data_IF_538090396518
#
_entry.id   IF_538090396518
#
_cell.length_a   1.000
_cell.length_b   1.000
_cell.length_c   1.000
_cell.angle_alpha   90.00
_cell.angle_beta   90.00
_cell.angle_gamma   90.00
#
_symmetry.space_group_name_H-M   'P 1'
#
loop_
_entity.id
_entity.type
_entity.pdbx_description
1 polymer ?
#
# COMPACT_ATOMS: atom_id res chain seq x y z
N UNK A 1 -1.34 -2.67 31.03
CA UNK A 1 -1.71 -3.22 29.29
C UNK A 1 -2.39 -1.82 29.01
N UNK A 2 -0.83 -1.32 27.68
CA UNK A 2 -1.12 0.15 27.15
C UNK A 2 -2.50 -0.25 25.98
N UNK A 3 -3.18 0.31 26.18
CA UNK A 3 -4.49 0.71 25.05
C UNK A 3 -3.83 1.18 23.99
N UNK A 4 -3.73 0.59 23.06
CA UNK A 4 -3.60 1.61 21.90
C UNK A 4 -5.09 1.85 21.16
N UNK A 5 -5.02 3.20 21.21
CA UNK A 5 -5.54 4.12 20.87
C UNK A 5 -5.91 4.04 19.51
N UNK A 6 -6.27 3.03 18.80
CA UNK A 6 -6.49 3.31 17.44
C UNK A 6 -7.53 4.93 17.61
N UNK A 7 -6.56 5.85 16.70
CA UNK A 7 -7.79 6.87 16.51
C UNK A 7 -8.50 6.40 15.07
N UNK A 8 -9.59 6.00 15.06
CA UNK A 8 -10.58 5.88 13.96
C UNK A 8 -10.78 6.89 13.01
N UNK A 9 -9.42 7.28 12.03
CA UNK A 9 -9.17 8.13 10.96
C UNK A 9 -10.38 7.17 9.90
N UNK A 10 -11.45 7.84 9.33
CA UNK A 10 -12.12 7.56 8.62
C UNK A 10 -11.13 7.04 6.78
N UNK A 11 -9.79 8.35 6.62
CA UNK A 11 -9.46 7.76 5.87
C UNK A 11 -8.74 6.17 5.38
N UNK A 12 -8.90 5.82 6.43
CA UNK A 12 -8.44 3.98 6.33
C UNK A 12 -9.44 2.93 6.56
N UNK A 13 -9.26 2.83 5.44
CA UNK A 13 -10.64 1.28 5.44
C UNK A 13 -10.05 -0.11 6.59
N UNK A 14 -11.61 -0.82 6.15
CA UNK A 14 -11.38 -2.04 6.94
C UNK A 14 -10.54 -2.89 5.69
N UNK A 15 -9.79 -4.18 6.03
CA UNK A 15 -9.25 -4.59 5.45
C UNK A 15 -10.24 -5.85 4.42
N UNK A 16 -10.80 -5.36 3.23
CA UNK A 16 -11.59 -5.93 2.07
C UNK A 16 -10.61 -7.13 1.92
N UNK A 17 -11.96 -8.62 2.32
CA UNK A 17 -11.25 -9.92 1.74
C UNK A 17 -11.12 -10.05 -0.05
N UNK A 18 -10.10 -10.76 -0.30
CA UNK A 18 -10.03 -9.95 -2.01
C UNK A 18 -10.91 -11.34 -2.77
N UNK A 19 -12.29 -10.80 -3.37
CA UNK A 19 -13.15 -11.78 -4.01
C UNK A 19 -13.51 -10.37 -4.90
N UNK A 20 -12.68 -10.14 -5.67
CA UNK A 20 -13.12 -9.70 -7.00
C UNK A 20 -11.51 -8.88 -7.83
N UNK A 21 -10.63 -9.03 -8.55
CA UNK A 21 -9.93 -8.02 -9.50
C UNK A 21 -10.21 -7.64 -10.11
N UNK A 22 -11.48 -7.17 -10.58
CA UNK A 22 -12.22 -6.57 -11.90
C UNK A 22 -12.94 -5.20 -10.90
N UNK A 23 -12.27 -4.58 -9.16
CA UNK A 23 -12.71 -3.73 -9.32
C UNK A 23 -11.54 -2.09 -9.42
N UNK A 24 -10.17 -2.65 -8.91
CA UNK A 24 -9.11 -1.90 -9.20
C UNK A 24 -9.31 -1.51 -10.70
N UNK A 25 -8.94 -0.33 -10.96
CA UNK A 25 -8.78 0.45 -12.46
C UNK A 25 -7.44 0.75 -13.06
N UNK A 26 -6.55 0.34 -11.76
CA UNK A 26 -5.14 0.55 -11.73
C UNK A 26 -4.10 -0.45 -10.99
N UNK A 27 -3.66 -1.01 -11.68
CA UNK A 27 -2.76 -2.39 -10.94
C UNK A 27 -1.51 -2.27 -11.29
N UNK A 28 -0.10 -1.48 -10.28
CA UNK A 28 0.79 -1.55 -10.61
C UNK A 28 1.57 -2.62 -9.23
N UNK A 29 3.03 -3.84 -10.20
CA UNK A 29 3.54 -4.17 -9.56
C UNK A 29 4.93 -3.87 -9.81
N UNK A 30 5.68 -4.23 -8.50
CA UNK A 30 7.36 -4.22 -8.52
C UNK A 30 8.22 -4.79 -7.76
N UNK A 31 8.89 -5.96 -8.14
CA UNK A 31 9.77 -6.65 -7.08
C UNK A 31 11.25 -6.16 -6.74
N UNK A 32 11.50 -6.13 -5.49
CA UNK A 32 12.25 -5.75 -4.68
C UNK A 32 12.77 -6.84 -4.13
N UNK A 33 14.07 -6.62 -3.32
CA UNK A 33 14.87 -7.79 -2.51
C UNK A 33 15.21 -6.68 -1.71
N UNK A 34 15.64 -7.20 -0.15
CA UNK A 34 16.44 -6.75 0.69
C UNK A 34 17.89 -7.81 0.19
N UNK A 35 18.28 -8.34 -0.45
CA UNK A 35 19.71 -9.09 -0.48
C UNK A 35 19.83 -10.15 0.41
N UNK A 36 21.46 -10.19 1.31
CA UNK A 36 21.65 -11.09 1.68
C UNK A 36 20.46 -11.12 3.09
N UNK A 37 19.92 -10.21 3.63
CA UNK A 37 19.40 -9.74 4.70
C UNK A 37 18.29 -10.82 4.65
N UNK A 38 17.52 -11.30 3.56
CA UNK A 38 16.36 -12.23 2.64
C UNK A 38 16.75 -13.60 2.18
N UNK A 39 18.27 -14.02 2.42
CA UNK A 39 18.54 -14.74 1.35
C UNK A 39 18.19 -14.36 -0.06
N UNK A 40 18.38 -13.13 -0.37
CA UNK A 40 18.23 -12.68 -2.06
C UNK A 40 16.30 -13.35 -2.31
N UNK A 41 15.68 -13.66 -1.38
CA UNK A 41 14.29 -13.43 -1.01
C UNK A 41 13.51 -11.86 -1.72
N UNK A 42 13.22 -12.32 -2.91
CA UNK A 42 12.24 -11.23 -3.77
C UNK A 42 10.93 -10.98 -2.83
N UNK A 43 10.49 -9.83 -3.22
CA UNK A 43 8.63 -9.51 -2.44
C UNK A 43 8.47 -8.74 -3.62
N UNK A 44 7.16 -8.47 -3.53
CA UNK A 44 6.32 -8.13 -4.60
C UNK A 44 5.36 -6.89 -3.93
N UNK A 45 5.56 -5.61 -4.17
CA UNK A 45 4.84 -4.36 -3.97
C UNK A 45 3.89 -4.24 -4.74
N UNK A 46 2.65 -4.50 -4.68
CA UNK A 46 1.28 -4.51 -5.45
C UNK A 46 0.94 -3.37 -5.13
N UNK A 47 0.42 -2.15 -5.73
CA UNK A 47 -0.80 -1.02 -5.84
C UNK A 47 -1.53 -0.91 -6.42
N UNK A 48 -3.17 -1.03 -5.73
CA UNK A 48 -4.03 -1.21 -6.88
C UNK A 48 -4.76 0.03 -6.88
N UNK A 49 -5.35 0.74 -6.86
CA UNK A 49 -6.09 2.18 -7.41
C UNK A 49 -7.48 2.11 -7.67
N UNK A 50 -8.57 2.44 -7.48
CA UNK A 50 -9.45 2.61 -7.96
C UNK A 50 -10.21 3.72 -7.51
N UNK A 51 -11.36 4.37 -8.22
CA UNK A 51 -11.72 5.78 -8.21
C UNK A 51 -13.09 5.37 -7.81
N UNK A 52 -13.44 6.45 -6.73
CA UNK A 52 -14.58 6.26 -5.64
C UNK A 52 -15.31 7.51 -6.33
N UNK A 53 -17.31 6.68 -6.58
CA UNK A 53 -17.92 8.09 -7.10
C UNK A 53 -18.03 9.75 -6.47
N UNK A 54 -17.18 9.75 -5.34
CA UNK A 54 -16.97 11.11 -4.85
C UNK A 54 -15.49 11.74 -5.56
N UNK A 55 -14.77 11.18 -6.47
CA UNK A 55 -13.83 12.14 -6.81
C UNK A 55 -12.53 11.68 -6.20
N UNK A 56 -12.38 10.63 -4.56
CA UNK A 56 -11.39 10.28 -3.86
C UNK A 56 -11.33 9.06 -4.50
N UNK A 57 -9.87 8.69 -4.18
CA UNK A 57 -8.99 7.36 -4.74
C UNK A 57 -8.76 6.67 -3.88
N UNK A 58 -9.04 5.28 -3.69
CA UNK A 58 -9.12 4.16 -2.98
C UNK A 58 -8.05 3.48 -3.21
N UNK A 59 -7.01 3.49 -2.54
CA UNK A 59 -5.58 2.29 -2.91
C UNK A 59 -5.57 1.21 -1.63
N UNK A 60 -5.33 -0.04 -2.37
CA UNK A 60 -4.86 -0.98 -1.70
C UNK A 60 -3.17 -1.46 -1.53
N UNK A 61 -2.32 -1.40 -1.09
CA UNK A 61 -1.12 -1.73 -1.12
C UNK A 61 -0.63 -3.12 -0.27
N UNK A 62 -0.47 -3.95 -0.90
CA UNK A 62 0.24 -5.44 -0.92
C UNK A 62 1.35 -5.48 -0.51
N UNK A 63 1.92 -6.39 0.21
CA UNK A 63 3.29 -7.35 0.25
C UNK A 63 3.14 -8.41 0.09
N UNK A 64 3.74 -9.33 -0.86
CA UNK A 64 3.63 -10.64 -1.51
C UNK A 64 4.67 -11.48 -1.58
N UNK A 65 5.00 -12.37 -1.12
CA UNK A 65 6.60 -13.19 -0.98
C UNK A 65 6.76 -13.84 -2.61
N UNK A 66 7.68 -13.10 -3.61
CA UNK A 66 8.03 -14.30 -4.85
C UNK A 66 8.87 -15.10 -4.25
N UNK A 67 8.04 -16.29 -5.30
CA UNK A 67 8.61 -17.32 -4.89
C UNK A 67 9.05 -18.04 -4.14
N UNK A 68 8.65 -17.60 -2.97
CA UNK A 68 8.24 -18.00 -1.30
C UNK A 68 7.13 -18.30 -1.06
N UNK A 69 6.77 -19.10 0.00
CA UNK A 69 5.07 -19.52 0.42
C UNK A 69 5.27 -18.27 1.45
N UNK A 70 5.94 -17.90 2.39
CA UNK A 70 5.19 -16.89 3.55
C UNK A 70 6.34 -15.57 3.42
N UNK A 71 5.65 -14.66 3.94
CA UNK A 71 6.83 -13.43 4.58
C UNK A 71 7.60 -13.54 5.15
N UNK A 72 9.01 -12.71 5.42
CA UNK A 72 9.50 -12.71 6.65
C UNK A 72 9.15 -12.02 7.17
N UNK A 73 9.18 -13.26 9.15
CA UNK A 73 8.48 -12.47 9.97
C UNK A 73 9.23 -11.03 10.79
N UNK A 74 8.28 -10.00 10.72
CA UNK A 74 9.09 -9.19 11.70
C UNK A 74 8.88 -8.07 9.63
N UNK A 75 9.07 -8.15 8.79
CA UNK A 75 8.92 -7.20 7.81
C UNK A 75 7.69 -6.78 8.23
N UNK A 76 7.94 -5.27 8.17
CA UNK A 76 7.12 -4.36 8.25
C UNK A 76 6.23 -3.42 6.64
N UNK A 77 4.96 -3.42 6.53
CA UNK A 77 4.54 -2.53 5.86
C UNK A 77 4.24 -1.13 6.15
N UNK A 78 4.87 0.38 6.14
CA UNK A 78 3.91 1.13 6.50
C UNK A 78 3.80 2.36 5.67
N UNK A 79 2.49 3.09 5.58
CA UNK A 79 2.44 4.45 4.39
C UNK A 79 1.99 5.32 5.50
N UNK A 80 2.59 6.50 4.52
CA UNK A 80 2.51 7.36 4.90
C UNK A 80 1.55 8.55 4.01
N UNK A 81 0.65 9.12 4.97
CA UNK A 81 -0.43 9.93 3.63
C UNK A 81 0.22 11.80 4.37
N UNK A 82 0.01 12.52 3.03
CA UNK A 82 0.70 13.75 3.10
C UNK A 82 2.36 14.08 3.76
N UNK A 83 3.10 13.31 3.02
CA UNK A 83 4.55 13.50 3.61
C UNK A 83 5.18 15.05 3.73
N UNK A 84 5.80 14.92 4.72
CA UNK A 84 6.17 16.68 4.88
C UNK A 84 5.79 17.66 4.83
N UNK A 85 4.39 17.47 5.56
CA UNK A 85 3.39 18.56 6.11
C UNK A 85 2.81 18.29 7.35
N UNK A 86 2.26 18.90 7.80
CA UNK A 86 1.58 18.92 9.38
C UNK A 86 0.84 18.19 9.93
N UNK A 87 0.25 17.69 8.81
CA UNK A 87 -1.35 16.42 8.79
C UNK A 87 -0.71 15.41 8.37
N UNK A 88 0.66 14.94 8.14
CA UNK A 88 1.32 13.86 8.36
C UNK A 88 0.61 12.86 9.07
N UNK A 89 0.22 12.15 8.62
CA UNK A 89 0.14 10.64 9.58
C UNK A 89 0.23 9.15 8.69
N UNK A 90 0.79 7.91 9.17
CA UNK A 90 1.28 7.17 9.44
C UNK A 90 0.03 5.88 9.80
N UNK A 91 0.34 4.42 9.36
CA UNK A 91 -0.53 3.59 9.90
C UNK A 91 0.65 2.34 8.96
N UNK A 92 0.96 1.17 9.75
CA UNK A 92 1.91 0.33 9.86
C UNK A 92 1.27 -1.21 10.00
N UNK A 93 1.84 -2.30 9.81
CA UNK A 93 1.46 -3.62 10.04
C UNK A 93 2.55 -4.64 9.54
N UNK A 94 2.92 -5.28 10.64
CA UNK A 94 4.08 -6.48 10.67
C UNK A 94 3.27 -7.58 10.07
N UNK A 95 4.37 -8.44 9.53
CA UNK A 95 4.34 -9.49 8.73
C UNK A 95 4.75 -10.64 10.02
N UNK A 96 4.05 -11.44 10.01
CA UNK A 96 4.05 -12.89 11.36
C UNK A 96 4.22 -13.87 10.89
N UNK A 97 4.48 -15.29 11.35
CA UNK A 97 5.46 -16.45 10.97
C UNK A 97 4.55 -17.09 9.66
N UNK A 98 3.29 -17.03 9.44
CA UNK A 98 2.52 -17.58 8.37
C UNK A 98 1.25 -16.92 8.06
N UNK A 99 2.08 -15.26 7.62
CA UNK A 99 1.45 -14.31 6.44
C UNK A 99 2.39 -14.53 5.36
N UNK A 100 1.54 -14.52 4.58
CA UNK A 100 1.87 -14.92 2.79
C UNK A 100 1.13 -12.90 2.24
N UNK A 101 1.07 -12.71 3.23
CA UNK A 101 0.42 -11.83 2.40
C UNK A 101 0.27 -10.19 3.94
N UNK A 102 0.78 -9.07 3.61
CA UNK A 102 0.67 -8.03 4.69
C UNK A 102 0.14 -6.66 3.67
N UNK A 103 -1.02 -5.83 3.99
CA UNK A 103 -1.76 -5.02 3.59
C UNK A 103 -2.28 -3.61 4.33
N UNK A 104 -2.16 -2.84 3.73
CA UNK A 104 -2.52 -1.66 4.25
C UNK A 104 -3.81 -0.90 2.86
N UNK A 105 -5.10 -0.82 3.44
CA UNK A 105 -6.18 0.12 2.29
C UNK A 105 -6.64 1.29 3.14
N UNK A 106 -6.50 2.40 2.37
CA UNK A 106 -6.92 4.12 2.37
C UNK A 106 -7.72 4.59 1.62
N UNK A 107 -8.31 5.73 1.66
CA UNK A 107 -8.86 6.33 0.77
C UNK A 107 -7.97 7.54 0.37
N UNK A 108 -7.74 8.39 -0.66
CA UNK A 108 -6.98 9.80 -1.01
C UNK A 108 -7.44 10.71 -1.77
N UNK A 109 -7.45 11.72 -1.86
CA UNK A 109 -7.99 12.90 -2.92
C UNK A 109 -7.03 12.84 -3.79
N UNK A 110 -7.73 13.10 -5.30
CA UNK A 110 -6.41 12.80 -6.22
C UNK A 110 -5.65 13.54 -5.95
N UNK A 111 -4.32 14.46 -6.79
CA UNK A 111 -3.13 15.13 -6.38
C UNK A 111 -2.60 14.68 -5.24
N UNK A 112 -2.76 13.93 -4.29
CA UNK A 112 -2.28 14.13 -3.03
C UNK A 112 -1.35 13.03 -3.14
N UNK A 113 -0.18 13.41 -2.33
CA UNK A 113 1.23 12.22 -2.39
C UNK A 113 1.01 11.38 -1.06
N UNK A 114 1.38 9.98 -1.01
CA UNK A 114 1.74 9.27 -0.26
C UNK A 114 3.06 8.29 -0.23
N UNK A 115 3.69 7.83 0.78
CA UNK A 115 4.85 7.11 0.98
C UNK A 115 4.63 5.92 2.05
N UNK A 116 5.71 5.06 0.72
CA UNK A 116 5.02 3.19 0.79
C UNK A 116 6.67 3.29 1.39
N UNK A 117 6.73 2.46 2.74
CA UNK A 117 7.75 1.88 3.14
C UNK A 117 7.93 0.46 3.40
N UNK A 118 8.72 0.05 3.08
CA UNK A 118 8.92 -1.54 3.32
C UNK A 118 10.16 -1.39 4.14
N UNK A 119 10.09 -2.47 5.44
CA UNK A 119 11.33 -2.23 6.19
C UNK A 119 11.34 -3.64 6.51
N UNK A 120 12.79 -4.55 6.48
CA UNK A 120 12.85 -5.05 7.12
C UNK A 120 14.36 -5.15 8.28
N UNK A 121 14.35 -5.33 9.89
CA UNK A 121 15.53 -4.88 10.29
C UNK A 121 16.25 -3.04 10.19
N UNK A 122 16.72 -2.97 10.00
CA UNK A 122 16.91 -1.75 9.64
C UNK A 122 17.80 -1.13 8.72
N UNK A 123 17.02 -1.87 7.78
CA UNK A 123 16.68 -1.69 6.41
C UNK A 123 15.26 -1.37 5.72
N UNK A 124 15.55 0.12 5.00
CA UNK A 124 14.30 0.48 4.35
C UNK A 124 14.31 0.37 2.97
N UNK A 125 13.31 -0.01 2.11
CA UNK A 125 12.47 -0.04 0.98
C UNK A 125 11.95 0.97 0.56
N UNK A 126 11.46 2.35 0.08
CA UNK A 126 10.82 3.50 0.27
C UNK A 126 10.28 3.77 -1.32
N UNK A 127 8.98 4.00 -1.53
CA UNK A 127 8.56 4.33 -3.07
C UNK A 127 7.11 5.29 -2.84
N UNK A 128 7.59 6.46 -3.24
CA UNK A 128 6.47 7.78 -3.36
C UNK A 128 5.72 7.90 -4.86
N UNK A 129 4.78 7.87 -4.14
CA UNK A 129 3.00 7.64 -5.33
C UNK A 129 2.73 9.51 -5.40
N UNK A 130 1.96 9.79 -6.06
CA UNK A 130 0.95 10.79 -6.57
C UNK A 130 -0.93 9.59 -6.75
N UNK A 131 -1.86 10.44 -5.91
CA UNK A 131 -2.80 10.00 -6.44
C UNK A 131 -3.49 10.59 -7.76
N UNK A 132 -3.13 10.29 -9.37
CA UNK A 132 -3.36 11.51 -10.34
C UNK A 132 -4.90 11.31 -10.72
N UNK A 133 -5.46 12.03 -10.75
CA UNK A 133 -6.89 12.30 -11.31
C UNK A 133 -6.35 11.35 -13.07
N UNK A 134 -7.86 10.45 -13.22
CA UNK A 134 -7.70 10.09 -14.62
C UNK A 134 -8.48 10.90 -15.43
N UNK A 135 -7.50 11.63 -16.58
CA UNK A 135 -7.78 12.57 -17.36
C UNK A 135 -9.00 11.24 -18.24
N UNK A 136 -10.59 11.42 -18.10
CA UNK A 136 -11.13 10.80 -19.33
C UNK A 136 -10.69 11.81 -20.54
N UNK A 137 -9.95 10.90 -21.60
CA UNK A 137 -9.83 11.25 -23.03
C UNK A 137 -11.37 11.23 -23.61
N UNK A 138 -12.28 12.57 -24.10
CA UNK A 138 -13.57 12.59 -24.37
C UNK A 138 -13.46 12.37 -25.96
N UNK A 139 -14.16 11.13 -25.84
CA UNK A 139 -13.94 10.93 -27.81
C UNK A 139 -14.28 11.88 -28.27
N UNK A 140 -13.73 12.41 -29.39
CA UNK A 140 -14.22 13.20 -30.57
C UNK A 140 -14.89 12.23 -31.87
N UNK A 141 -15.74 11.87 -31.32
CA UNK A 141 -16.54 11.53 -32.62
C UNK A 141 -16.72 12.78 -33.84
N UNK A 142 -15.78 12.70 -34.77
CA UNK A 142 -16.27 13.26 -35.67
C UNK A 142 -17.25 12.95 -36.90
#
# INVERSE_FOLDING_TARGET
MVGIKVLNNPMWGYVRNNENSHKFSISRTKFFDFGLLLQNQTLALIVNLQQEENGEQSVLVQILPHQAEYLPPGLNLKITLNPNTADSISQEVSARQIDNLIQLEFTEESNQEFKVEVSYQDTVFTQEFICEKKVMKADRKH
#
